data_IF_863204593028
#
_entry.id   IF_863204593028
#
_cell.length_a   1.000
_cell.length_b   1.000
_cell.length_c   1.000
_cell.angle_alpha   90.00
_cell.angle_beta   90.00
_cell.angle_gamma   90.00
#
_symmetry.space_group_name_H-M   'P 1'
#
loop_
_entity.id
_entity.type
_entity.pdbx_description
1 polymer ?
#
# COMPACT_ATOMS: atom_id res chain seq x y z
N UNK A 1 -3.41 -21.30 29.78
CA UNK A 1 -2.31 -20.62 30.01
C UNK A 1 -1.07 -21.24 28.93
N UNK A 2 -0.36 -19.95 28.17
CA UNK A 2 1.15 -20.71 27.36
C UNK A 2 2.11 -20.76 28.18
N UNK A 3 2.63 -21.88 28.10
CA UNK A 3 3.64 -22.40 28.84
C UNK A 3 4.61 -22.16 27.76
N UNK A 4 5.55 -21.07 27.58
CA UNK A 4 6.80 -20.33 26.94
C UNK A 4 7.97 -21.46 27.64
N UNK A 5 8.37 -21.93 26.28
CA UNK A 5 9.66 -23.60 26.70
C UNK A 5 10.72 -22.26 26.64
N UNK A 6 11.90 -22.54 26.95
CA UNK A 6 12.95 -22.17 25.97
C UNK A 6 13.84 -22.51 25.01
N UNK A 7 14.04 -21.35 24.09
CA UNK A 7 14.49 -21.86 22.81
C UNK A 7 15.51 -22.35 22.31
N UNK A 8 16.58 -23.01 23.84
CA UNK A 8 17.72 -23.29 23.66
C UNK A 8 17.69 -25.00 24.52
N UNK A 9 17.13 -24.77 25.88
CA UNK A 9 17.09 -26.33 26.70
C UNK A 9 15.74 -26.74 26.90
N UNK A 10 14.17 -26.27 26.16
CA UNK A 10 13.09 -26.67 26.20
C UNK A 10 12.59 -27.12 27.32
N UNK A 11 12.63 -26.28 28.27
CA UNK A 11 12.50 -26.25 30.24
C UNK A 11 10.79 -25.32 29.62
N UNK A 12 9.97 -25.98 30.06
CA UNK A 12 8.22 -24.97 30.62
C UNK A 12 8.86 -23.87 31.02
N UNK A 13 9.66 -23.43 31.70
CA UNK A 13 9.65 -22.23 32.27
C UNK A 13 10.68 -21.07 31.93
N UNK A 14 10.00 -20.37 30.64
CA UNK A 14 10.83 -19.27 30.00
C UNK A 14 10.53 -17.94 30.48
N UNK A 15 10.71 -17.25 31.44
CA UNK A 15 10.20 -15.99 32.24
C UNK A 15 11.00 -15.01 31.41
N UNK A 16 11.89 -15.56 30.37
CA UNK A 16 12.78 -13.79 29.96
C UNK A 16 12.31 -13.79 28.49
N UNK A 17 12.55 -12.78 27.87
CA UNK A 17 12.62 -12.74 26.47
C UNK A 17 13.70 -12.14 25.87
N UNK A 18 14.82 -12.55 24.43
CA UNK A 18 15.33 -11.27 23.69
C UNK A 18 15.26 -10.61 23.42
N UNK A 19 15.92 -9.25 23.76
CA UNK A 19 16.35 -8.08 23.26
C UNK A 19 15.81 -7.98 21.81
N UNK A 20 16.75 -8.75 21.31
CA UNK A 20 16.34 -8.79 19.46
C UNK A 20 15.64 -9.46 18.73
N UNK A 21 15.57 -10.83 18.89
CA UNK A 21 14.39 -11.95 18.41
C UNK A 21 12.84 -11.91 18.98
N UNK A 22 13.27 -11.71 20.46
CA UNK A 22 12.17 -11.81 21.44
C UNK A 22 11.29 -13.07 21.80
N UNK A 23 12.75 -14.34 20.97
CA UNK A 23 12.35 -15.58 21.66
C UNK A 23 12.16 -15.98 23.04
N UNK A 24 11.27 -16.58 23.89
CA UNK A 24 11.46 -16.84 25.30
C UNK A 24 12.93 -17.84 25.68
N UNK A 25 13.04 -17.75 26.79
CA UNK A 25 14.48 -18.41 27.58
C UNK A 25 14.20 -18.15 28.94
N UNK A 26 15.43 -19.18 29.77
CA UNK A 26 14.97 -19.77 30.91
C UNK A 26 16.15 -19.20 31.95
N UNK A 27 17.12 -18.75 31.40
CA UNK A 27 18.19 -18.41 32.22
C UNK A 27 19.32 -17.23 31.24
N UNK A 28 20.16 -16.53 31.80
CA UNK A 28 21.18 -15.91 31.19
C UNK A 28 22.41 -16.99 30.53
N UNK A 29 22.00 -18.25 30.65
CA UNK A 29 23.33 -18.88 30.03
C UNK A 29 22.75 -19.34 28.84
N UNK A 30 21.32 -19.81 28.87
CA UNK A 30 20.57 -20.35 27.42
C UNK A 30 20.63 -18.81 26.95
N UNK A 31 20.35 -17.47 27.15
CA UNK A 31 20.55 -16.12 26.12
C UNK A 31 21.88 -15.95 25.96
N UNK A 32 22.87 -16.26 26.17
CA UNK A 32 24.42 -16.53 25.87
C UNK A 32 24.75 -17.43 24.70
N UNK A 33 24.08 -19.07 25.02
CA UNK A 33 24.33 -19.80 23.73
C UNK A 33 23.34 -19.42 22.78
N UNK A 34 22.41 -18.93 22.90
CA UNK A 34 21.59 -18.52 21.70
C UNK A 34 21.75 -17.17 20.81
N UNK A 35 22.48 -16.41 21.83
CA UNK A 35 23.36 -15.03 21.02
C UNK A 35 24.36 -15.42 20.30
N UNK A 36 25.07 -17.11 20.78
CA UNK A 36 26.36 -17.04 19.89
C UNK A 36 26.07 -18.20 18.88
N UNK A 37 24.67 -18.62 18.08
CA UNK A 37 24.42 -19.99 17.74
C UNK A 37 23.38 -19.26 16.38
N UNK A 38 22.15 -18.40 16.91
CA UNK A 38 20.95 -18.07 16.09
C UNK A 38 19.98 -16.87 16.51
N UNK A 39 20.53 -16.07 16.75
CA UNK A 39 19.83 -14.66 16.93
C UNK A 39 19.56 -13.99 15.63
N UNK A 40 18.84 -14.12 15.07
CA UNK A 40 18.09 -12.80 14.02
C UNK A 40 17.13 -12.00 14.85
N UNK A 41 16.74 -10.80 14.74
CA UNK A 41 15.95 -10.09 14.58
C UNK A 41 14.36 -11.13 14.30
N UNK A 42 13.07 -10.79 14.17
CA UNK A 42 12.14 -11.10 14.06
C UNK A 42 12.16 -11.03 12.94
N UNK A 43 12.06 -11.74 11.58
CA UNK A 43 11.34 -11.29 10.63
C UNK A 43 10.40 -10.64 10.77
N UNK A 44 9.87 -9.65 10.91
CA UNK A 44 8.79 -8.29 10.83
C UNK A 44 8.23 -9.57 9.59
N UNK A 45 6.71 -9.85 9.60
CA UNK A 45 5.92 -9.79 8.71
C UNK A 45 6.40 -9.04 7.72
N UNK A 46 6.65 -9.89 6.38
CA UNK A 46 7.07 -8.91 5.52
C UNK A 46 5.78 -8.42 4.94
N UNK A 47 5.75 -6.43 5.50
CA UNK A 47 4.93 -6.09 4.98
C UNK A 47 4.26 -6.70 3.91
N UNK A 48 2.86 -6.87 3.48
CA UNK A 48 2.77 -8.36 2.32
C UNK A 48 3.62 -6.86 0.98
N UNK A 49 4.32 -7.59 0.65
CA UNK A 49 4.74 -7.30 -0.58
C UNK A 49 3.92 -7.09 -1.43
N UNK A 50 3.58 -5.73 -1.54
CA UNK A 50 2.16 -5.38 -2.09
C UNK A 50 2.21 -6.12 -3.18
N UNK A 51 1.38 -7.17 -3.39
CA UNK A 51 1.21 -7.90 -3.92
C UNK A 51 0.79 -6.86 -5.54
N UNK A 52 1.31 -7.32 -6.63
CA UNK A 52 0.99 -6.91 -8.09
C UNK A 52 0.39 -7.90 -7.68
N UNK A 53 -0.99 -7.95 -7.45
CA UNK A 53 -2.59 -8.36 -8.16
C UNK A 53 -2.22 -7.13 -8.96
N UNK A 54 -1.45 -8.06 -10.21
CA UNK A 54 -2.30 -7.37 -11.83
C UNK A 54 -4.00 -7.02 -11.54
N UNK A 55 -4.13 -5.67 -11.49
CA UNK A 55 -4.68 -5.10 -10.82
C UNK A 55 -5.70 -5.62 -12.69
N UNK A 56 -5.91 -6.71 -13.10
CA UNK A 56 -6.70 -6.83 -14.35
C UNK A 56 -7.94 -6.43 -13.90
N UNK A 57 -8.11 -5.70 -14.91
CA UNK A 57 -9.73 -5.00 -15.34
C UNK A 57 -10.60 -5.93 -15.13
N UNK A 58 -11.33 -6.59 -15.17
CA UNK A 58 -12.96 -7.91 -15.01
C UNK A 58 -13.68 -7.20 -16.51
N UNK A 59 -13.47 -6.06 -16.67
CA UNK A 59 -13.98 -6.02 -17.97
C UNK A 59 -13.86 -4.40 -18.57
N UNK A 60 -12.37 -4.58 -19.40
CA UNK A 60 -11.91 -3.59 -19.98
C UNK A 60 -12.90 -3.31 -21.46
N UNK A 61 -12.56 -2.13 -21.44
CA UNK A 61 -13.48 -1.29 -22.21
C UNK A 61 -12.47 -0.16 -23.55
N UNK A 62 -12.43 -0.31 -24.30
CA UNK A 62 -11.88 0.72 -25.60
C UNK A 62 -11.36 2.43 -23.90
N UNK A 63 -12.40 2.42 -23.29
CA UNK A 63 -12.29 3.73 -22.66
C UNK A 63 -11.57 3.48 -21.44
N UNK A 64 -11.15 2.15 -21.13
CA UNK A 64 -10.26 1.68 -19.89
C UNK A 64 -9.04 1.98 -19.81
N UNK A 65 -8.12 3.06 -19.02
CA UNK A 65 -7.08 3.11 -18.63
C UNK A 65 -6.32 2.05 -18.17
N UNK A 66 -5.11 1.51 -19.73
CA UNK A 66 -4.13 0.23 -19.18
C UNK A 66 -3.53 0.43 -17.48
N UNK A 67 -3.05 0.07 -16.59
CA UNK A 67 -2.57 0.02 -15.34
C UNK A 67 -0.96 0.46 -15.15
N UNK A 68 -0.30 0.15 -16.39
CA UNK A 68 1.14 0.22 -17.23
C UNK A 68 0.56 2.49 -16.96
N UNK A 69 -0.24 2.82 -17.94
CA UNK A 69 -0.41 4.31 -17.90
C UNK A 69 -0.98 4.86 -16.58
N UNK A 70 -1.52 4.17 -16.12
CA UNK A 70 -2.13 4.96 -14.60
C UNK A 70 -0.49 5.00 -13.42
N UNK A 71 0.64 4.00 -13.69
CA UNK A 71 1.61 3.92 -13.03
C UNK A 71 2.37 5.14 -12.96
N UNK A 72 1.95 5.88 -14.36
CA UNK A 72 2.84 7.24 -15.19
C UNK A 72 2.42 8.26 -14.41
N UNK A 73 1.06 8.18 -13.55
CA UNK A 73 0.30 9.32 -12.43
C UNK A 73 1.42 9.55 -11.12
N UNK A 74 1.91 8.45 -10.87
CA UNK A 74 2.61 8.21 -9.75
C UNK A 74 4.17 9.26 -10.24
N UNK A 75 4.69 9.52 -10.90
CA UNK A 75 6.18 10.57 -11.05
C UNK A 75 5.12 11.82 -11.84
N UNK A 76 4.29 12.05 -11.64
CA UNK A 76 3.74 13.25 -12.13
C UNK A 76 3.91 14.06 -10.57
N UNK A 77 4.87 15.13 -10.90
CA UNK A 77 5.03 16.53 -9.32
C UNK A 77 3.94 17.31 -9.40
N UNK A 78 3.05 18.28 -10.74
CA UNK A 78 1.91 18.40 -11.16
C UNK A 78 0.79 17.81 -10.17
N UNK A 79 0.34 16.09 -10.31
CA UNK A 79 -0.53 15.63 -9.72
C UNK A 79 -0.68 15.60 -8.15
N UNK A 80 0.78 15.00 -7.34
CA UNK A 80 1.26 15.40 -6.34
C UNK A 80 1.22 16.54 -5.59
N UNK A 81 1.31 17.76 -6.21
CA UNK A 81 0.78 19.14 -5.76
C UNK A 81 -0.61 19.11 -5.67
N UNK A 82 -1.23 18.98 -6.53
CA UNK A 82 -2.93 19.06 -6.60
C UNK A 82 -3.12 18.01 -5.08
N UNK A 83 -2.85 16.84 -4.94
CA UNK A 83 -3.42 15.96 -4.01
C UNK A 83 -2.75 16.33 -2.72
N UNK A 84 -2.08 17.66 -2.31
CA UNK A 84 -1.85 17.68 -1.21
C UNK A 84 -3.31 18.39 -0.40
N UNK A 85 -4.25 18.79 -1.06
CA UNK A 85 -5.56 19.39 -0.76
C UNK A 85 -6.41 18.05 -0.04
N UNK A 86 -6.34 18.36 1.18
CA UNK A 86 -6.74 17.20 1.99
C UNK A 86 -8.79 17.68 1.41
N UNK A 87 -9.39 18.44 1.25
CA UNK A 87 -10.65 18.69 0.58
C UNK A 87 -10.95 17.98 -0.77
N UNK A 88 -9.83 18.14 -1.53
CA UNK A 88 -9.99 17.13 -2.70
C UNK A 88 -9.77 15.50 -2.90
N UNK A 89 -8.75 15.56 -1.42
CA UNK A 89 -8.74 13.68 -1.36
C UNK A 89 -10.22 13.27 -0.68
N UNK A 90 -10.58 14.13 0.12
CA UNK A 90 -12.06 13.44 0.33
C UNK A 90 -13.30 13.66 -0.67
N UNK A 91 -13.21 14.23 -1.78
CA UNK A 91 -13.88 14.43 -2.48
C UNK A 91 -13.62 13.06 -3.63
N UNK A 92 -12.74 12.77 -3.63
CA UNK A 92 -12.37 11.67 -4.31
C UNK A 92 -12.45 10.34 -3.53
N UNK A 93 -12.29 10.52 -2.65
CA UNK A 93 -12.95 9.47 -1.29
C UNK A 93 -14.44 9.03 -1.59
N UNK A 94 -15.38 9.90 -1.60
CA UNK A 94 -16.70 10.36 -1.28
C UNK A 94 -16.80 9.97 -2.56
N UNK A 95 -17.07 9.78 -3.91
CA UNK A 95 -16.53 9.69 -5.07
C UNK A 95 -16.72 7.63 -5.24
N UNK A 96 -15.49 7.63 -4.80
CA UNK A 96 -14.96 6.01 -4.72
C UNK A 96 -16.06 5.04 -3.47
N UNK A 97 -16.56 5.92 -2.66
CA UNK A 97 -17.52 4.93 -1.67
C UNK A 97 -19.56 5.53 -1.94
N UNK A 98 -19.84 6.40 -2.99
CA UNK A 98 -20.99 6.84 -3.32
C UNK A 98 -21.64 5.51 -4.04
N UNK A 99 -22.51 5.33 -3.56
CA UNK A 99 -23.90 4.84 -4.10
C UNK A 99 -23.99 4.43 -5.25
N UNK A 100 -24.31 5.86 -5.96
CA UNK A 100 -23.92 6.17 -7.74
C UNK A 100 -22.81 7.07 -8.00
N UNK A 101 -21.46 6.20 -7.99
CA UNK A 101 -20.07 6.79 -8.45
C UNK A 101 -20.65 7.69 -9.77
N UNK A 102 -21.32 8.02 -10.96
CA UNK A 102 -21.79 8.56 -12.15
C UNK A 102 -22.45 9.84 -11.57
N UNK A 103 -23.11 9.50 -10.80
CA UNK A 103 -23.17 11.31 -9.97
C UNK A 103 -22.51 11.62 -8.97
N UNK A 104 -21.70 11.19 -8.70
CA UNK A 104 -20.72 11.85 -7.62
C UNK A 104 -19.48 12.32 -8.59
N UNK A 105 -19.07 11.77 -9.18
CA UNK A 105 -18.51 12.61 -10.40
C UNK A 105 -18.98 13.51 -11.03
N UNK A 106 -20.36 13.82 -11.58
CA UNK A 106 -20.64 14.94 -12.00
C UNK A 106 -21.07 16.12 -10.69
N UNK A 107 -20.76 15.32 -9.95
CA UNK A 107 -21.04 16.96 -8.64
C UNK A 107 -19.62 17.29 -8.49
N UNK A 108 -18.91 16.18 -8.72
CA UNK A 108 -17.23 16.67 -7.99
C UNK A 108 -16.37 17.66 -9.52
N UNK A 109 -17.01 17.51 -10.40
CA UNK A 109 -16.61 18.07 -11.98
C UNK A 109 -17.48 19.41 -11.60
N UNK A 110 -17.88 19.71 -10.90
CA UNK A 110 -18.56 21.34 -10.24
C UNK A 110 -17.13 21.99 -9.31
N UNK A 111 -16.20 21.17 -8.66
CA UNK A 111 -15.53 21.59 -8.22
C UNK A 111 -14.11 21.94 -8.63
N UNK A 112 -13.57 23.20 -8.73
CA UNK A 112 -12.26 23.32 -9.23
C UNK A 112 -11.33 22.90 -9.24
N UNK A 113 -10.60 22.40 -7.78
CA UNK A 113 -9.57 21.94 -7.85
C UNK A 113 -9.71 19.90 -7.85
N UNK A 114 -11.01 19.49 -7.72
CA UNK A 114 -11.30 18.33 -8.93
C UNK A 114 -11.23 18.18 -10.68
N UNK A 115 -11.45 19.67 -10.45
CA UNK A 115 -11.41 19.62 -12.29
C UNK A 115 -9.96 19.61 -12.75
N UNK A 116 -9.30 20.08 -12.05
CA UNK A 116 -8.14 20.34 -12.52
C UNK A 116 -7.04 19.21 -12.15
N UNK A 117 -7.26 18.51 -11.18
CA UNK A 117 -7.23 17.28 -10.83
C UNK A 117 -7.39 15.97 -12.39
N UNK A 118 -8.21 16.60 -12.48
CA UNK A 118 -9.20 15.60 -13.50
C UNK A 118 -8.17 16.07 -15.00
N UNK A 119 -8.18 17.14 -15.61
CA UNK A 119 -7.13 17.73 -16.32
C UNK A 119 -5.62 17.04 -16.58
N UNK A 120 -5.19 17.37 -15.09
CA UNK A 120 -3.75 16.72 -14.67
C UNK A 120 -3.64 15.30 -15.09
N UNK A 121 -4.78 13.88 -14.61
CA UNK A 121 -4.77 13.10 -15.32
C UNK A 121 -5.22 12.41 -16.55
N UNK A 122 -5.72 13.64 -17.48
CA UNK A 122 -5.89 13.11 -19.13
C UNK A 122 -4.96 13.57 -19.37
N UNK A 123 -4.05 14.77 -19.14
CA UNK A 123 -2.67 14.95 -19.82
C UNK A 123 -1.50 13.86 -19.93
N UNK A 124 -1.87 12.81 -18.86
CA UNK A 124 -0.65 11.61 -18.73
C UNK A 124 -1.52 10.62 -19.06
N UNK A 125 -2.55 10.40 -19.03
CA UNK A 125 -3.23 8.92 -19.73
C UNK A 125 -3.44 9.42 -21.00
N UNK A 126 -4.42 10.54 -21.66
CA UNK A 126 -4.69 10.71 -23.52
C UNK A 126 -3.43 9.74 -24.01
N UNK A 127 -4.00 9.24 -25.06
CA UNK A 127 -2.94 9.19 -26.21
C UNK A 127 -2.31 10.75 -26.53
N UNK A 128 -1.05 10.87 -26.88
CA UNK A 128 -0.85 12.55 -27.43
C UNK A 128 -1.47 12.08 -28.97
N UNK A 129 -2.10 12.79 -29.10
CA UNK A 129 -3.04 12.97 -30.92
C UNK A 129 -2.08 13.32 -31.72
N UNK A 130 -1.22 12.02 -32.20
CA UNK A 130 -0.40 12.23 -33.57
C UNK A 130 -0.34 10.42 -33.92
N UNK A 131 -1.46 10.73 -35.28
CA UNK A 131 -2.11 9.85 -35.45
C UNK A 131 -3.79 9.36 -35.07
N UNK A 132 -4.59 10.52 -35.78
CA UNK A 132 -5.88 10.07 -36.23
C UNK A 132 -6.00 10.11 -37.89
N UNK A 133 -5.58 8.94 -38.31
CA UNK A 133 -6.11 8.77 -39.76
C UNK A 133 -7.54 8.48 -39.93
N UNK A 134 -8.05 9.91 -40.12
CA UNK A 134 -9.56 9.96 -41.47
C UNK A 134 -10.16 10.93 -41.75
#
# INVERSE_FOLDING_TARGET
MTDKKCCICEKENAPYKCPICKTPYCSVTCCKEHKSQTCEPPKLPEKPKEHESERKYQFSTEDTVPVEKLQQLWHSEELKECLKHPDLRDIMKAVLNDLNPTKAIASAMKIPSFVEMADICLKIVEPSDAVKPC
#
